data_IF_194430641532
#
_entry.id   IF_194430641532
#
_cell.length_a   1.000
_cell.length_b   1.000
_cell.length_c   1.000
_cell.angle_alpha   90.00
_cell.angle_beta   90.00
_cell.angle_gamma   90.00
#
_symmetry.space_group_name_H-M   'P 1'
#
loop_
_entity.id
_entity.type
_entity.pdbx_description
1 polymer ?
#
# COMPACT_ATOMS: atom_id res chain seq x y z
N UNK A 1 19.40 25.34 -5.37
CA UNK A 1 19.32 23.23 -5.15
C UNK A 1 17.97 23.03 -4.35
N UNK A 2 18.25 23.33 -2.86
CA UNK A 2 18.02 23.01 -1.96
C UNK A 2 16.43 22.98 -1.43
N UNK A 3 15.89 24.33 -2.47
CA UNK A 3 14.52 24.59 -1.99
C UNK A 3 13.45 23.00 -2.91
N UNK A 4 14.38 22.52 -3.57
CA UNK A 4 13.34 21.79 -4.33
C UNK A 4 12.86 20.28 -3.84
N UNK A 5 14.66 19.89 -2.61
CA UNK A 5 14.18 18.23 -2.39
C UNK A 5 13.01 18.37 -1.15
N UNK A 6 12.86 19.61 -0.24
CA UNK A 6 12.38 19.78 0.77
C UNK A 6 11.00 19.60 0.05
N UNK A 7 10.31 20.41 -0.75
CA UNK A 7 9.06 20.23 -1.18
C UNK A 7 8.61 19.01 -1.60
N UNK A 8 9.81 18.09 -2.18
CA UNK A 8 9.40 16.88 -2.62
C UNK A 8 8.91 15.65 -1.07
N UNK A 9 10.36 15.97 -0.30
CA UNK A 9 9.96 15.20 0.66
C UNK A 9 8.85 15.64 1.40
N UNK A 10 7.99 16.77 1.52
CA UNK A 10 6.92 16.81 2.15
C UNK A 10 5.81 16.40 1.53
N UNK A 11 5.99 16.56 0.30
CA UNK A 11 4.63 15.74 -1.07
C UNK A 11 4.79 14.44 -0.78
N UNK A 12 6.07 13.60 -0.64
CA UNK A 12 5.78 12.33 -0.50
C UNK A 12 5.37 12.11 1.12
N UNK A 13 5.71 12.73 2.22
CA UNK A 13 5.29 12.47 3.52
C UNK A 13 3.64 12.49 3.28
N UNK A 14 3.33 13.92 2.99
CA UNK A 14 1.65 13.98 2.59
C UNK A 14 0.93 13.18 1.86
N UNK A 15 1.88 12.36 0.95
CA UNK A 15 1.13 11.32 -0.34
C UNK A 15 0.75 9.72 0.77
N UNK A 16 2.06 9.61 1.82
CA UNK A 16 2.04 8.78 2.99
C UNK A 16 1.35 8.96 4.10
N UNK A 17 1.35 10.16 4.64
CA UNK A 17 0.17 10.49 6.23
C UNK A 17 -0.79 10.50 5.89
N UNK A 18 -1.51 11.00 4.97
CA UNK A 18 -3.08 11.46 4.60
C UNK A 18 -3.50 9.85 4.90
N UNK A 19 -3.35 9.25 3.74
CA UNK A 19 -3.70 7.99 3.39
C UNK A 19 -3.81 6.89 4.63
N UNK A 20 -2.24 7.31 5.38
CA UNK A 20 -2.26 6.17 6.44
C UNK A 20 -2.90 6.09 7.49
N UNK A 21 -2.85 7.92 7.94
CA UNK A 21 -4.11 7.92 8.73
C UNK A 21 -5.62 7.47 8.75
N UNK A 22 -6.07 7.69 6.96
CA UNK A 22 -7.46 7.97 6.68
C UNK A 22 -7.55 6.36 6.60
N UNK A 23 -6.60 5.75 6.54
CA UNK A 23 -6.76 4.32 6.75
C UNK A 23 -7.06 3.71 8.33
N UNK A 24 -6.05 3.91 9.01
CA UNK A 24 -6.37 3.82 10.67
C UNK A 24 -8.02 4.52 11.27
N UNK A 25 -8.20 5.41 10.57
CA UNK A 25 -9.37 5.83 10.93
C UNK A 25 -10.64 5.29 10.63
N UNK A 26 -10.57 4.68 9.26
CA UNK A 26 -11.36 3.75 8.84
C UNK A 26 -11.32 2.74 9.70
N UNK A 27 -9.95 1.79 9.48
CA UNK A 27 -9.83 0.95 10.24
C UNK A 27 -10.89 1.02 11.83
N UNK A 28 -9.83 1.64 12.64
CA UNK A 28 -10.70 1.75 14.01
C UNK A 28 -12.44 2.08 13.45
N UNK A 29 -13.03 2.76 12.86
CA UNK A 29 -14.35 2.82 12.28
C UNK A 29 -15.09 2.12 12.12
N UNK A 30 -14.60 0.97 11.37
CA UNK A 30 -15.29 -0.30 11.20
C UNK A 30 -14.61 -1.88 12.24
N UNK A 31 -13.56 -1.77 12.98
CA UNK A 31 -13.22 -1.82 14.10
C UNK A 31 -14.02 -2.48 15.11
N UNK A 32 -14.62 -1.27 15.53
CA UNK A 32 -15.61 -1.22 16.37
C UNK A 32 -17.02 -2.01 15.84
N UNK A 33 -17.21 -2.48 14.82
CA UNK A 33 -18.13 -3.50 14.17
C UNK A 33 -17.57 -5.26 14.19
N UNK A 34 -15.79 -4.83 14.81
CA UNK A 34 -15.58 -6.75 14.67
C UNK A 34 -15.28 -6.81 16.41
N UNK A 35 -15.55 -5.70 17.25
CA UNK A 35 -15.73 -5.90 18.91
C UNK A 35 -17.02 -6.78 19.25
N UNK A 36 -17.97 -7.20 18.11
CA UNK A 36 -18.93 -8.18 18.57
C UNK A 36 -19.02 -9.42 18.19
N UNK A 37 -18.44 -10.13 19.10
CA UNK A 37 -17.64 -11.81 18.73
C UNK A 37 -19.14 -12.56 17.97
N UNK A 38 -20.36 -12.21 17.67
CA UNK A 38 -21.18 -13.08 17.12
C UNK A 38 -21.35 -12.49 15.62
N UNK A 39 -21.09 -11.02 15.01
CA UNK A 39 -20.35 -10.69 13.68
C UNK A 39 -18.88 -11.21 12.85
N UNK A 40 -19.87 -11.91 11.74
CA UNK A 40 -18.27 -12.44 10.83
C UNK A 40 -17.36 -11.78 10.78
N UNK A 41 -15.78 -12.38 10.98
CA UNK A 41 -14.83 -11.44 11.20
C UNK A 41 -14.58 -10.75 9.77
N UNK A 42 -14.66 -9.01 10.13
CA UNK A 42 -14.46 -8.22 9.40
C UNK A 42 -13.92 -8.32 8.05
N UNK A 43 -13.62 -9.10 6.95
CA UNK A 43 -13.31 -8.92 5.47
C UNK A 43 -13.12 -7.04 5.56
N UNK A 44 -14.21 -6.71 5.65
CA UNK A 44 -14.16 -4.91 5.14
C UNK A 44 -13.32 -4.07 5.68
N UNK A 45 -12.74 -4.06 6.84
CA UNK A 45 -11.79 -3.25 7.25
C UNK A 45 -10.84 -3.58 6.78
N UNK A 46 -10.26 -4.87 6.88
CA UNK A 46 -8.83 -5.04 6.20
C UNK A 46 -8.61 -4.50 4.60
N UNK A 47 -9.37 -4.99 4.24
CA UNK A 47 -9.76 -4.72 2.46
C UNK A 47 -10.07 -3.16 2.28
N UNK A 48 -10.11 -2.29 3.11
CA UNK A 48 -10.23 -0.85 3.61
C UNK A 48 -9.05 0.02 3.53
N UNK A 49 -8.39 -0.81 4.64
CA UNK A 49 -6.98 -0.11 5.06
C UNK A 49 -5.87 -0.81 3.93
N UNK A 50 -5.77 -1.77 3.66
CA UNK A 50 -5.28 -2.42 2.56
C UNK A 50 -5.39 -1.06 1.24
N UNK A 51 -6.71 -1.20 0.81
CA UNK A 51 -7.17 -0.36 -0.34
C UNK A 51 -6.44 1.00 0.09
N UNK A 52 -6.91 1.56 1.10
CA UNK A 52 -6.24 2.96 1.07
C UNK A 52 -5.04 3.45 1.34
N UNK A 53 -3.92 2.22 2.16
CA UNK A 53 -2.58 2.26 2.24
C UNK A 53 -1.92 2.24 1.28
N UNK A 54 -2.05 0.67 0.82
CA UNK A 54 -1.11 -0.22 -0.06
C UNK A 54 -1.04 0.38 -0.88
N UNK A 55 -1.63 1.09 -2.35
CA UNK A 55 -1.47 2.16 -3.44
C UNK A 55 -0.26 3.06 -3.03
N UNK A 56 -0.65 4.28 -1.79
CA UNK A 56 0.24 5.19 -1.81
C UNK A 56 1.41 4.93 -1.41
N UNK A 57 1.58 3.60 -0.21
CA UNK A 57 2.92 3.23 0.14
C UNK A 57 3.91 2.66 -1.20
N UNK A 58 2.90 1.67 -2.21
CA UNK A 58 3.52 1.16 -3.36
C UNK A 58 4.45 1.59 -4.01
N UNK A 59 3.51 3.14 -4.41
CA UNK A 59 3.95 4.24 -5.42
C UNK A 59 4.99 5.00 -4.98
N UNK A 60 4.93 5.60 -3.62
CA UNK A 60 6.15 6.02 -2.63
C UNK A 60 7.58 5.15 -3.11
N UNK A 61 7.43 3.82 -2.38
CA UNK A 61 8.45 3.50 -2.94
C UNK A 61 9.17 2.95 -3.94
N UNK A 62 8.13 2.66 -4.99
CA UNK A 62 8.65 3.01 -6.76
C UNK A 62 9.23 4.59 -7.34
N UNK A 63 8.54 5.80 -6.53
CA UNK A 63 9.33 6.91 -6.99
C UNK A 63 10.68 7.28 -6.31
N UNK A 64 11.01 6.71 -4.65
CA UNK A 64 12.31 6.18 -3.54
C UNK A 64 13.48 5.19 -4.78
N UNK A 65 12.47 4.46 -5.19
CA UNK A 65 13.83 3.12 -6.16
C UNK A 65 14.03 4.20 -7.52
N UNK A 66 12.97 4.83 -8.20
CA UNK A 66 13.29 5.50 -9.53
C UNK A 66 13.92 6.62 -9.42
N UNK A 67 14.01 7.60 -8.59
CA UNK A 67 14.57 8.44 -8.39
C UNK A 67 16.14 8.31 -7.77
N UNK A 68 16.62 6.94 -7.54
CA UNK A 68 17.74 6.68 -6.99
C UNK A 68 18.37 6.54 -8.12
N UNK A 69 17.47 5.43 -9.16
CA UNK A 69 18.50 5.35 -10.30
C UNK A 69 18.62 5.98 -11.46
N UNK A 70 18.09 7.46 -10.99
CA UNK A 70 17.58 8.47 -12.62
C UNK A 70 18.69 9.39 -11.93
N UNK A 71 19.67 9.40 -10.62
CA UNK A 71 20.13 10.52 -10.02
C UNK A 71 20.88 11.45 -10.73
N UNK A 72 21.36 10.74 -12.26
CA UNK A 72 22.36 11.61 -13.08
C UNK A 72 21.82 12.05 -13.88
N UNK A 73 20.63 12.60 -14.40
CA UNK A 73 19.57 13.09 -15.08
C UNK A 73 19.34 14.55 -15.30
N UNK A 74 20.21 15.60 -15.76
CA UNK A 74 20.27 16.85 -15.73
C UNK A 74 19.02 17.33 -15.82
N UNK A 75 17.70 17.17 -16.28
CA UNK A 75 16.15 17.39 -16.25
C UNK A 75 15.41 17.31 -15.36
N UNK A 76 15.59 16.56 -14.12
CA UNK A 76 14.64 16.03 -13.33
C UNK A 76 13.99 17.32 -12.20
N UNK A 77 12.87 18.02 -13.35
CA UNK A 77 12.05 18.91 -12.71
C UNK A 77 10.71 19.22 -13.15
N UNK A 78 9.72 19.41 -12.48
CA UNK A 78 9.16 18.67 -10.92
C UNK A 78 8.28 17.64 -10.90
N UNK A 79 9.37 16.62 -10.62
CA UNK A 79 8.45 15.41 -9.96
C UNK A 79 6.94 15.61 -9.01
N UNK A 80 6.99 17.15 -8.36
CA UNK A 80 5.96 17.19 -7.54
C UNK A 80 4.80 17.55 -8.17
N UNK A 81 4.61 18.46 -9.61
CA UNK A 81 3.39 18.35 -10.08
C UNK A 81 3.29 17.60 -10.24
N UNK A 82 3.23 16.37 -10.78
CA UNK A 82 2.83 14.81 -11.31
C UNK A 82 2.74 14.18 -10.03
N UNK A 83 3.44 14.66 -8.91
CA UNK A 83 2.58 13.61 -7.43
C UNK A 83 1.37 13.61 -7.61
N UNK A 84 0.51 14.51 -7.45
CA UNK A 84 -0.82 14.49 -7.44
C UNK A 84 -1.42 13.33 -8.82
N UNK A 85 -1.29 13.64 -9.77
CA UNK A 85 -1.74 12.50 -10.58
C UNK A 85 -1.19 11.20 -10.48
N UNK A 86 -0.02 10.61 -10.25
CA UNK A 86 0.80 9.47 -9.55
C UNK A 86 -0.07 9.05 -8.86
N UNK A 87 -0.55 9.65 -7.76
CA UNK A 87 -1.49 9.35 -6.61
C UNK A 87 -2.31 9.00 -6.69
N UNK A 88 -3.56 9.50 -7.89
CA UNK A 88 -4.67 9.30 -8.73
C UNK A 88 -4.68 7.99 -9.06
N UNK A 89 -3.54 7.89 -9.70
CA UNK A 89 -3.02 6.40 -10.84
C UNK A 89 -2.46 5.30 -9.50
N UNK A 90 -1.76 5.76 -8.72
CA UNK A 90 -1.86 4.75 -7.93
C UNK A 90 -3.49 3.88 -7.20
N UNK A 91 -4.28 4.51 -7.39
CA UNK A 91 -5.54 4.20 -6.71
C UNK A 91 -6.15 3.62 -7.92
N UNK A 92 -5.80 3.88 -9.10
CA UNK A 92 -6.80 3.28 -10.41
C UNK A 92 -5.67 2.05 -10.49
N UNK A 93 -4.79 2.45 -10.42
CA UNK A 93 -3.88 0.70 -11.02
C UNK A 93 -3.65 -0.18 -9.97
N UNK A 94 -3.30 0.47 -8.77
CA UNK A 94 -3.30 -0.26 -7.47
C UNK A 94 -4.19 -1.04 -6.44
N UNK A 95 -5.31 -0.08 -6.18
CA UNK A 95 -6.45 -0.28 -5.63
C UNK A 95 -6.82 -1.50 -5.32
N UNK A 96 -7.66 -2.48 -6.43
CA UNK A 96 -8.07 -2.94 -6.91
C UNK A 96 -7.03 -4.59 -6.56
N UNK A 97 -6.19 -4.68 -6.59
CA UNK A 97 -5.15 -5.81 -5.94
C UNK A 97 -4.85 -5.46 -4.35
N UNK A 98 -4.79 -4.31 -3.78
CA UNK A 98 -4.81 -4.16 -2.48
C UNK A 98 -5.97 -4.62 -1.87
N UNK A 99 -7.50 -3.96 -2.40
CA UNK A 99 -8.81 -4.44 -1.63
C UNK A 99 -8.91 -6.05 -1.21
N UNK A 100 -8.29 -6.99 -2.57
CA UNK A 100 -8.18 -8.34 -2.74
C UNK A 100 -7.01 -8.97 -1.82
N UNK A 101 -6.10 -8.17 -1.59
CA UNK A 101 -5.19 -8.59 -0.33
C UNK A 101 -5.41 -8.60 0.97
N UNK A 102 -6.42 -7.54 1.11
CA UNK A 102 -6.87 -6.90 2.35
C UNK A 102 -7.81 -8.06 2.61
N UNK A 103 -8.53 -8.48 1.68
CA UNK A 103 -10.26 -9.16 1.62
C UNK A 103 -9.62 -10.19 2.11
N UNK A 104 -8.64 -11.16 1.15
CA UNK A 104 -8.08 -12.52 1.86
C UNK A 104 -7.05 -12.48 3.14
N UNK A 105 -6.40 -11.32 3.25
CA UNK A 105 -5.30 -11.49 4.64
C UNK A 105 -6.64 -10.84 5.98
N UNK A 106 -7.88 -10.73 5.81
CA UNK A 106 -8.76 -10.33 6.36
C UNK A 106 -9.63 -11.88 6.22
N UNK A 107 -9.49 -12.55 6.10
CA UNK A 107 -10.46 -13.42 5.99
C UNK A 107 -9.64 -14.87 6.77
N UNK A 108 -8.50 -14.69 6.46
CA UNK A 108 -7.19 -16.08 7.09
C UNK A 108 -6.21 -14.97 8.03
N UNK A 109 -6.85 -13.69 8.85
CA UNK A 109 -6.46 -13.49 10.16
C UNK A 109 -6.12 -13.82 11.19
N UNK A 110 -7.01 -15.41 11.83
CA UNK A 110 -7.08 -16.37 12.23
C UNK A 110 -5.63 -17.08 12.45
N UNK A 111 -5.30 -17.75 11.46
CA UNK A 111 -4.12 -18.42 10.53
C UNK A 111 -3.34 -17.91 10.50
N UNK A 112 -3.19 -16.81 9.94
CA UNK A 112 -1.86 -16.07 9.76
C UNK A 112 -1.49 -14.41 11.03
N UNK A 113 -1.05 -15.17 11.80
CA UNK A 113 -0.36 -13.95 12.91
C UNK A 113 0.70 -13.83 12.82
N UNK A 114 1.18 -12.33 13.29
CA UNK A 114 2.80 -11.98 13.77
C UNK A 114 3.33 -12.17 12.22
N UNK A 115 4.83 -12.31 12.17
CA UNK A 115 5.53 -12.57 10.76
C UNK A 115 5.00 -13.06 9.52
N UNK A 116 4.95 -13.92 9.86
CA UNK A 116 3.43 -14.88 9.19
C UNK A 116 2.78 -14.15 7.98
N UNK A 117 2.14 -13.20 9.40
CA UNK A 117 1.08 -12.58 8.22
C UNK A 117 1.51 -11.29 7.22
N UNK A 118 2.46 -10.87 8.43
CA UNK A 118 3.31 -10.22 6.98
C UNK A 118 3.90 -10.34 6.00
N UNK A 119 4.88 -11.31 5.91
CA UNK A 119 5.18 -12.07 4.80
C UNK A 119 4.46 -12.59 3.93
N UNK A 120 2.76 -13.19 4.15
CA UNK A 120 2.17 -13.61 3.24
C UNK A 120 1.05 -12.43 2.54
N UNK A 121 0.85 -10.92 3.75
CA UNK A 121 0.36 -10.16 2.90
C UNK A 121 1.82 -9.51 1.80
N UNK A 122 2.62 -9.68 1.84
CA UNK A 122 4.18 -9.15 0.92
C UNK A 122 3.89 -10.18 -0.07
N UNK A 123 3.97 -11.20 -0.31
CA UNK A 123 3.74 -12.51 -1.06
C UNK A 123 2.39 -12.23 -1.94
N UNK A 124 1.61 -11.78 -1.57
CA UNK A 124 0.03 -11.55 -1.94
C UNK A 124 0.10 -10.80 -2.52
N UNK A 125 0.36 -9.28 -1.95
CA UNK A 125 0.50 -8.16 -2.66
C UNK A 125 1.39 -7.95 -3.84
N UNK A 126 2.36 -8.57 -3.76
CA UNK A 126 3.48 -8.57 -4.87
C UNK A 126 2.56 -9.75 -6.32
N UNK A 127 2.10 -10.62 -6.09
CA UNK A 127 1.50 -11.24 -6.58
C UNK A 127 0.65 -11.02 -7.31
N UNK A 128 -0.62 -10.12 -6.22
CA UNK A 128 -1.46 -9.55 -6.74
C UNK A 128 -1.81 -8.43 -8.17
N UNK A 129 -0.63 -7.50 -7.81
CA UNK A 129 0.10 -6.56 -8.23
C UNK A 129 0.73 -7.10 -10.01
N UNK A 130 1.15 -8.08 -9.42
CA UNK A 130 1.75 -8.77 -10.82
C UNK A 130 0.99 -8.94 -12.06
N UNK A 131 -0.26 -9.81 -11.23
CA UNK A 131 -1.39 -10.37 -12.08
C UNK A 131 -2.08 -9.27 -13.03
N UNK A 132 -2.69 -8.50 -12.27
CA UNK A 132 -3.13 -7.21 -12.08
C UNK A 132 -2.65 -6.30 -13.21
N UNK A 133 -1.48 -5.83 -13.45
CA UNK A 133 -0.73 -5.36 -14.24
C UNK A 133 -0.49 -5.96 -15.08
N UNK A 134 -0.23 -7.03 -15.99
CA UNK A 134 -0.47 -8.43 -16.92
C UNK A 134 -1.67 -8.25 -17.47
N UNK A 135 -2.65 -8.72 -16.65
CA UNK A 135 -3.93 -8.79 -17.68
C UNK A 135 -4.46 -7.01 -17.74
N UNK A 136 -4.07 -5.83 -17.43
CA UNK A 136 -4.40 -4.90 -17.88
C UNK A 136 -3.61 -4.36 -19.20
N UNK A 137 -2.37 -5.22 -19.73
CA UNK A 137 -1.79 -4.56 -20.39
C UNK A 137 -1.18 -3.31 -19.81
N UNK A 138 -1.00 -3.03 -18.68
CA UNK A 138 -0.03 -2.14 -18.28
C UNK A 138 1.60 -1.93 -18.45
N UNK A 139 2.04 -3.42 -18.56
CA UNK A 139 3.23 -3.37 -19.15
C UNK A 139 3.64 -3.90 -20.18
N UNK A 140 4.36 -3.60 -20.93
CA UNK A 140 4.22 -3.84 -22.97
C UNK A 140 5.30 -5.17 -22.41
N UNK A 141 6.16 -5.50 -21.44
CA UNK A 141 7.15 -6.27 -21.22
C UNK A 141 7.33 -6.70 -19.77
N UNK A 142 7.16 -8.51 -19.93
CA UNK A 142 7.28 -9.22 -18.98
C UNK A 142 8.63 -9.11 -17.98
N UNK A 143 9.20 -8.10 -18.58
CA UNK A 143 10.80 -7.91 -18.22
C UNK A 143 10.27 -6.75 -16.96
N UNK A 144 9.53 -6.28 -17.33
CA UNK A 144 8.86 -4.92 -16.49
C UNK A 144 8.43 -5.43 -14.66
N UNK A 145 8.02 -6.41 -15.84
CA UNK A 145 6.62 -6.98 -14.24
C UNK A 145 6.90 -7.18 -12.55
N UNK A 146 8.70 -7.06 -12.81
CA UNK A 146 9.41 -6.87 -11.04
C UNK A 146 8.59 -5.49 -10.63
N UNK A 147 8.98 -4.24 -10.93
CA UNK A 147 8.27 -3.08 -10.39
C UNK A 147 6.81 -3.29 -10.56
N UNK A 148 5.64 -4.02 -10.79
CA UNK A 148 4.50 -4.71 -9.93
C UNK A 148 4.64 -5.21 -8.67
N UNK A 149 5.63 -5.93 -8.70
CA UNK A 149 5.76 -7.57 -7.43
C UNK A 149 6.57 -6.36 -6.22
N UNK A 150 7.81 -5.53 -6.70
CA UNK A 150 8.12 -4.57 -5.85
C UNK A 150 6.49 -3.85 -5.23
N UNK A 151 6.37 -2.62 -5.90
CA UNK A 151 5.30 -1.87 -5.37
C UNK A 151 4.21 -2.72 -4.87
N UNK A 152 3.76 -3.60 -4.92
CA UNK A 152 2.44 -4.55 -4.41
C UNK A 152 3.28 -4.98 -3.25
N UNK A 153 4.25 -5.62 -3.38
CA UNK A 153 5.09 -6.24 -1.75
C UNK A 153 4.98 -5.16 -1.28
N UNK A 154 5.62 -4.06 -1.11
CA UNK A 154 5.66 -2.92 -0.35
C UNK A 154 4.80 -2.24 -0.03
N UNK A 155 3.58 -2.44 -0.73
CA UNK A 155 2.24 -1.79 -0.40
C UNK A 155 1.43 -3.08 0.73
N UNK A 156 1.72 -4.02 0.73
CA UNK A 156 1.28 -5.09 1.52
C UNK A 156 2.04 -5.11 2.57
N UNK A 157 3.69 -5.05 2.71
CA UNK A 157 3.98 -4.76 3.81
C UNK A 157 3.71 -3.61 4.71
N UNK A 158 3.09 -2.39 4.14
CA UNK A 158 2.97 -1.33 5.00
C UNK A 158 1.68 -1.40 5.62
N UNK A 159 0.43 -1.80 4.72
CA UNK A 159 -0.49 -1.77 4.99
C UNK A 159 -0.77 -3.07 6.41
N UNK A 160 -0.02 -4.38 6.41
CA UNK A 160 -0.08 -5.37 6.78
C UNK A 160 0.92 -4.69 8.70
N UNK A 161 1.46 -3.93 8.69
CA UNK A 161 2.57 -3.63 9.22
C UNK A 161 1.13 -2.76 10.33
N UNK A 162 0.61 -1.83 9.88
CA UNK A 162 -0.50 -1.04 10.30
C UNK A 162 -1.36 -1.93 11.42
N UNK A 163 -2.05 -2.90 10.48
CA UNK A 163 -2.92 -3.72 10.59
C UNK A 163 -1.90 -4.82 11.63
N UNK A 164 -0.82 -4.89 12.21
CA UNK A 164 -0.31 -5.36 13.07
C UNK A 164 -0.41 -5.34 14.19
N UNK A 165 0.54 -3.82 14.10
CA UNK A 165 0.74 -2.78 15.05
C UNK A 165 -0.52 -2.61 15.84
N UNK A 166 -1.77 -1.85 14.67
CA UNK A 166 -3.15 -2.12 16.00
C UNK A 166 -3.71 -3.45 16.26
N UNK A 167 -3.58 -3.97 15.84
CA UNK A 167 -3.97 -5.34 16.36
C UNK A 167 -3.04 -6.13 17.74
N UNK A 168 -1.70 -5.57 17.46
CA UNK A 168 -0.75 -5.99 18.82
C UNK A 168 -1.26 -5.44 20.18
N UNK A 169 -1.71 -3.64 19.54
CA UNK A 169 -2.42 -3.06 20.91
C UNK A 169 -3.52 -3.46 21.43
N UNK A 170 -4.67 -3.93 20.42
CA UNK A 170 -6.11 -4.48 21.25
C UNK A 170 -5.76 -5.75 21.86
N UNK A 171 -4.77 -6.66 22.06
CA UNK A 171 -4.75 -7.94 22.68
C UNK A 171 -3.81 -7.20 24.08
N UNK A 172 -3.14 -6.07 24.02
CA UNK A 172 -2.64 -5.35 25.65
C UNK A 172 -3.70 -4.73 26.39
N UNK A 173 -4.63 -4.37 25.87
CA UNK A 173 -5.80 -3.68 26.83
C UNK A 173 -7.12 -5.07 27.18
#
# INVERSE_FOLDING_TARGET
>A
MQSGIWSWLLGLVAMLVVPVALGEILWRRFSDSIRNPERKPGVLPFSLLFGFVGPPVGMAAFLMVASWLERDMPNSRPANDMLIVLFFFSYVAGGIPALICGGVMGGLRKRFKGWAGIGGAVLLGGLLAFIFFTMTGLYADFQEGWRAIVCGAVGGLGSASIAYGVWRREISD
#
